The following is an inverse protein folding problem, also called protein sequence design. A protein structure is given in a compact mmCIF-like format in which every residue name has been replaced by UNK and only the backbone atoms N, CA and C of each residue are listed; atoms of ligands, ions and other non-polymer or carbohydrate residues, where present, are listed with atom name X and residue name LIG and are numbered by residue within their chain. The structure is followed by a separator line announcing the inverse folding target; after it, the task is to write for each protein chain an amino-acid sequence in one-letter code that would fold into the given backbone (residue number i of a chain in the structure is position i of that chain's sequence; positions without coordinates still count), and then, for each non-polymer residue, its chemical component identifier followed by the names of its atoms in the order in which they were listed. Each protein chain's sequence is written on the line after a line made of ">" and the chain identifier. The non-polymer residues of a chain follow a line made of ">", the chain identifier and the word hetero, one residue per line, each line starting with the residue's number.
data_IF_877629577638
#
_entry.id   IF_877629577638
#
_cell.length_a   1.000
_cell.length_b   1.000
_cell.length_c   1.000
_cell.angle_alpha   90.00
_cell.angle_beta   90.00
_cell.angle_gamma   90.00
#
_symmetry.space_group_name_H-M   'P 1'
#
loop_
_entity.id
_entity.type
_entity.pdbx_description
1 polymer ?
#
# COMPACT_ATOMS: atom_id res chain seq x y z
N UNK A 1 41.26 53.36 10.12
CA UNK A 1 41.46 51.74 10.52
C UNK A 1 40.47 51.22 11.66
N UNK A 2 39.54 50.69 11.28
CA UNK A 2 38.58 50.30 12.52
C UNK A 2 38.59 48.65 12.58
N UNK A 3 39.17 48.30 13.23
CA UNK A 3 38.69 46.69 13.82
C UNK A 3 37.39 46.79 14.27
N UNK A 4 36.18 46.16 13.62
CA UNK A 4 35.18 44.99 13.95
C UNK A 4 35.30 43.71 14.59
N UNK A 5 35.34 43.14 15.76
CA UNK A 5 34.99 42.12 16.10
C UNK A 5 34.04 41.50 16.24
N UNK A 6 33.85 40.70 15.43
CA UNK A 6 32.70 39.89 15.76
C UNK A 6 32.62 38.73 16.12
N UNK A 7 31.94 38.74 17.25
CA UNK A 7 32.06 37.29 18.48
C UNK A 7 30.85 36.15 17.69
N UNK A 8 31.23 35.18 17.25
CA UNK A 8 31.05 34.09 16.66
C UNK A 8 30.02 33.38 18.16
N UNK A 9 28.90 32.90 18.01
CA UNK A 9 28.25 32.38 18.99
C UNK A 9 28.14 30.77 18.32
N UNK A 10 28.92 29.88 18.93
CA UNK A 10 28.84 28.57 18.58
C UNK A 10 27.16 28.07 18.95
N UNK A 11 26.42 27.60 18.71
CA UNK A 11 25.18 26.67 18.51
C UNK A 11 25.41 25.44 18.94
N UNK A 12 25.51 24.33 20.08
CA UNK A 12 25.76 23.24 20.63
C UNK A 12 25.01 22.08 19.52
N UNK A 13 25.33 20.92 19.26
CA UNK A 13 24.48 20.44 18.40
C UNK A 13 23.42 19.77 19.61
N UNK A 14 22.36 19.92 19.58
CA UNK A 14 21.48 19.20 20.29
C UNK A 14 21.22 17.89 20.00
N UNK A 15 21.77 16.59 20.36
CA UNK A 15 21.62 15.18 20.45
C UNK A 15 20.45 15.33 20.98
N UNK A 16 18.87 14.81 20.10
CA UNK A 16 18.49 14.32 20.37
C UNK A 16 18.66 12.49 20.61
N UNK A 17 18.69 12.14 21.64
CA UNK A 17 18.87 11.04 21.88
C UNK A 17 17.56 10.37 21.74
N UNK A 18 17.72 9.07 20.25
CA UNK A 18 16.42 8.49 19.65
C UNK A 18 16.74 7.26 20.97
N UNK A 19 15.85 7.30 21.72
CA UNK A 19 15.14 6.02 22.44
C UNK A 19 15.11 5.39 21.95
N UNK A 20 15.68 3.90 21.28
CA UNK A 20 15.26 2.68 20.71
C UNK A 20 14.29 2.29 21.55
N UNK A 21 12.74 2.17 21.38
CA UNK A 21 11.83 1.06 21.94
C UNK A 21 12.53 -0.24 22.16
N UNK A 22 12.83 -0.51 23.16
CA UNK A 22 13.11 -1.91 23.78
C UNK A 22 11.80 -3.13 23.30
N UNK A 23 12.07 -3.99 22.21
CA UNK A 23 11.14 -5.11 22.42
C UNK A 23 9.52 -5.05 21.45
N UNK A 24 9.98 -4.41 20.74
CA UNK A 24 9.03 -4.98 20.02
C UNK A 24 8.02 -6.41 19.75
N UNK A 25 7.69 -6.59 19.78
CA UNK A 25 7.07 -8.24 19.43
C UNK A 25 7.51 -8.79 18.05
N UNK A 26 8.09 -10.43 17.85
CA UNK A 26 8.92 -10.74 16.45
C UNK A 26 7.17 -10.78 15.59
N UNK A 27 7.36 -9.73 14.94
CA UNK A 27 5.51 -9.55 13.87
C UNK A 27 5.54 -8.13 13.61
N UNK A 28 6.24 -7.48 14.34
CA UNK A 28 6.07 -5.88 13.61
C UNK A 28 7.35 -5.48 13.33
N UNK A 29 7.54 -5.40 11.78
CA UNK A 29 8.71 -4.81 11.06
C UNK A 29 8.15 -3.86 9.93
N UNK A 30 7.90 -2.28 10.41
CA UNK A 30 7.64 -1.53 10.16
C UNK A 30 9.23 -0.75 10.02
N UNK A 31 9.62 -0.82 8.70
CA UNK A 31 10.86 -0.35 8.16
C UNK A 31 10.43 0.74 7.59
N UNK A 32 10.61 2.13 7.86
CA UNK A 32 10.74 3.23 7.06
C UNK A 32 9.54 4.25 7.60
N UNK A 33 10.17 5.18 7.23
CA UNK A 33 9.25 6.43 7.62
C UNK A 33 8.34 7.12 6.18
N UNK A 34 7.22 6.52 6.00
CA UNK A 34 5.82 6.51 4.85
C UNK A 34 5.35 7.90 5.02
N UNK A 35 5.24 8.54 4.00
CA UNK A 35 4.21 9.69 4.03
C UNK A 35 3.24 9.29 3.12
N UNK A 36 1.94 10.20 3.18
CA UNK A 36 0.76 9.45 2.16
C UNK A 36 1.32 10.36 1.05
N UNK A 37 1.37 9.87 -0.59
CA UNK A 37 1.54 10.61 -1.73
C UNK A 37 0.91 11.30 -1.94
N UNK A 38 1.87 13.02 -2.13
CA UNK A 38 1.14 13.88 -2.68
C UNK A 38 0.00 14.05 -4.19
N UNK A 39 0.41 13.41 -4.66
CA UNK A 39 -0.50 13.24 -5.76
C UNK A 39 -1.89 12.19 -5.58
N UNK A 40 -2.12 11.87 -4.60
CA UNK A 40 -2.75 11.14 -4.12
C UNK A 40 -4.52 11.97 -3.51
N UNK A 41 -4.10 13.44 -3.29
CA UNK A 41 -4.75 14.31 -2.32
C UNK A 41 -6.06 14.25 -3.24
N UNK A 42 -6.16 14.11 -4.24
CA UNK A 42 -8.51 14.21 -4.74
C UNK A 42 -8.88 12.68 -5.08
N UNK A 43 -7.95 11.51 -4.33
CA UNK A 43 -8.75 10.17 -5.27
C UNK A 43 -9.81 9.64 -4.56
N UNK A 44 -10.48 10.30 -3.32
CA UNK A 44 -11.58 10.11 -3.22
C UNK A 44 -12.55 11.00 -3.82
N UNK A 45 -12.31 12.16 -4.49
CA UNK A 45 -13.00 12.32 -5.86
C UNK A 45 -12.92 12.09 -7.59
N UNK A 46 -11.52 11.31 -7.23
CA UNK A 46 -11.66 11.16 -8.87
C UNK A 46 -12.48 10.07 -9.29
N UNK A 47 -12.48 10.55 -10.92
CA UNK A 47 -13.55 9.22 -11.33
C UNK A 47 -12.59 7.69 -12.05
N UNK A 48 -13.07 6.74 -11.44
CA UNK A 48 -11.92 5.67 -11.77
C UNK A 48 -12.41 4.59 -13.17
N UNK A 49 -11.50 4.86 -13.80
CA UNK A 49 -11.03 3.97 -14.98
C UNK A 49 -11.43 3.11 -15.06
N UNK A 50 -12.10 1.89 -15.64
CA UNK A 50 -12.68 0.63 -15.48
C UNK A 50 -11.29 -0.26 -15.80
N UNK A 51 -10.76 -1.71 -15.31
CA UNK A 51 -9.58 -2.12 -15.28
C UNK A 51 -9.38 -2.76 -16.53
N UNK A 52 -10.20 -3.26 -17.40
CA UNK A 52 -9.98 -3.76 -18.85
C UNK A 52 -9.80 -3.05 -19.80
N UNK A 53 -9.94 -1.72 -19.56
CA UNK A 53 -9.90 -0.79 -20.34
C UNK A 53 -8.16 -0.16 -20.30
N UNK A 54 -7.29 -0.54 -19.33
CA UNK A 54 -6.05 -0.04 -19.52
C UNK A 54 -4.89 -0.67 -19.81
N UNK A 55 -5.44 -1.80 -20.64
CA UNK A 55 -4.21 -2.89 -21.24
C UNK A 55 -2.62 -3.11 -20.69
N UNK A 56 -3.13 -3.64 -19.37
CA UNK A 56 -1.94 -4.35 -18.51
C UNK A 56 -1.03 -4.86 -18.88
N UNK A 57 0.01 -5.31 -18.78
CA UNK A 57 0.79 -6.97 -19.16
C UNK A 57 0.38 -7.33 -17.57
N UNK A 58 0.22 -8.62 -17.68
CA UNK A 58 -0.45 -9.23 -16.23
C UNK A 58 0.90 -10.19 -16.03
N UNK A 59 2.12 -10.22 -16.85
CA UNK A 59 2.99 -10.54 -16.82
C UNK A 59 4.13 -10.67 -15.86
N UNK A 60 3.89 -8.56 -15.91
CA UNK A 60 4.90 -8.42 -15.16
C UNK A 60 4.27 -7.65 -14.13
N UNK A 61 5.08 -6.64 -13.17
CA UNK A 61 4.03 -6.09 -11.91
C UNK A 61 3.42 -4.92 -12.73
N UNK A 62 2.20 -4.84 -12.41
CA UNK A 62 0.96 -4.01 -12.91
C UNK A 62 1.19 -2.84 -11.76
N UNK A 63 1.29 -1.90 -12.16
CA UNK A 63 1.47 -0.55 -11.53
C UNK A 63 0.00 0.58 -11.58
N UNK A 64 -0.62 1.16 -11.05
CA UNK A 64 -1.70 1.73 -10.89
C UNK A 64 -1.08 3.30 -10.47
N UNK A 65 -0.99 4.15 -11.65
CA UNK A 65 -0.01 5.27 -11.40
C UNK A 65 -0.85 6.09 -10.41
N UNK A 66 0.13 7.42 -9.88
CA UNK A 66 0.11 8.07 -8.66
C UNK A 66 -1.08 9.05 -9.47
N UNK A 67 -2.44 9.33 -8.21
CA UNK A 67 -3.63 9.75 -9.02
C UNK A 67 -4.37 9.35 -9.84
N UNK A 68 -4.28 8.42 -10.35
CA UNK A 68 -5.37 7.56 -10.66
C UNK A 68 -5.72 6.47 -10.25
N UNK A 69 -7.21 6.60 -10.53
CA UNK A 69 -8.08 5.29 -9.76
C UNK A 69 -8.26 4.61 -11.00
N UNK A 70 -8.37 3.51 -10.08
CA UNK A 70 -8.77 2.02 -11.21
C UNK A 70 -9.79 1.59 -10.54
N UNK A 71 -11.22 0.83 -11.48
CA UNK A 71 -11.58 -0.20 -10.70
C UNK A 71 -12.08 -1.03 -11.12
N UNK A 72 -12.05 -2.42 -10.82
CA UNK A 72 -12.47 -3.62 -11.58
C UNK A 72 -13.77 -4.16 -11.73
N UNK A 73 -13.99 -4.52 -13.09
CA UNK A 73 -15.14 -4.77 -13.86
C UNK A 73 -14.58 -5.91 -14.46
N UNK A 74 -14.01 -7.14 -13.74
CA UNK A 74 -13.58 -8.53 -14.58
C UNK A 74 -13.68 -9.59 -13.52
N UNK A 75 -14.11 -10.57 -12.87
CA UNK A 75 -14.76 -11.41 -12.37
C UNK A 75 -13.46 -12.10 -11.48
N UNK A 76 -12.65 -12.76 -12.80
CA UNK A 76 -11.36 -13.49 -12.93
C UNK A 76 -9.98 -12.65 -12.68
N UNK A 77 -9.27 -12.33 -12.32
CA UNK A 77 -8.13 -11.07 -12.66
C UNK A 77 -6.69 -12.04 -12.28
N UNK A 78 -5.85 -12.43 -13.22
CA UNK A 78 -4.83 -13.04 -12.40
C UNK A 78 -3.80 -12.04 -12.66
N UNK A 79 -2.58 -11.71 -12.02
CA UNK A 79 -2.20 -10.50 -11.85
C UNK A 79 -0.58 -11.54 -11.54
N UNK A 80 0.21 -12.11 -12.36
CA UNK A 80 1.30 -12.78 -12.57
C UNK A 80 2.31 -12.21 -11.98
N UNK A 81 3.11 -10.94 -12.31
CA UNK A 81 3.70 -10.08 -11.46
C UNK A 81 3.61 -9.63 -10.78
N UNK A 82 2.55 -9.68 -9.93
CA UNK A 82 2.26 -8.67 -8.72
C UNK A 82 1.86 -7.31 -9.00
N UNK A 83 1.20 -6.77 -7.95
CA UNK A 83 0.62 -5.42 -8.17
C UNK A 83 1.28 -4.47 -7.32
N UNK A 84 1.88 -2.95 -7.58
CA UNK A 84 2.03 -1.96 -7.06
C UNK A 84 0.62 -0.76 -7.31
N UNK A 85 0.13 -0.56 -6.16
CA UNK A 85 -1.18 0.23 -6.11
C UNK A 85 -0.70 1.41 -5.33
N UNK A 86 0.14 2.83 -6.66
CA UNK A 86 0.50 3.79 -6.29
C UNK A 86 -0.39 5.26 -6.30
N UNK A 87 -1.70 4.70 -6.87
CA UNK A 87 -3.12 5.40 -7.25
C UNK A 87 -4.45 4.49 -5.81
N UNK A 88 -4.98 4.53 -7.00
CA UNK A 88 -6.26 3.68 -6.41
C UNK A 88 -6.55 2.53 -6.54
N UNK A 89 -6.84 1.46 -6.74
CA UNK A 89 -7.28 0.27 -7.05
C UNK A 89 -8.87 0.48 -5.97
N UNK A 90 -10.02 0.25 -7.01
CA UNK A 90 -11.26 0.00 -6.07
C UNK A 90 -12.27 -1.24 -6.77
N UNK A 91 -12.45 -1.89 -5.77
CA UNK A 91 -13.26 -3.24 -5.90
C UNK A 91 -14.58 -2.27 -6.01
N UNK A 92 -15.71 -2.86 -6.62
CA UNK A 92 -16.84 -2.29 -6.68
C UNK A 92 -17.65 -3.12 -5.57
N UNK A 93 -18.22 -2.50 -4.50
CA UNK A 93 -19.47 -2.75 -3.46
C UNK A 93 -20.14 -4.02 -3.94
N UNK A 94 -19.84 -5.12 -3.16
CA UNK A 94 -20.58 -6.39 -3.08
C UNK A 94 -19.76 -7.38 -4.37
N UNK A 95 -18.82 -6.77 -4.83
CA UNK A 95 -17.74 -7.30 -5.87
C UNK A 95 -17.54 -8.63 -5.73
N UNK A 96 -17.94 -9.55 -6.79
CA UNK A 96 -17.71 -11.34 -6.71
C UNK A 96 -16.74 -11.57 -7.50
N UNK A 97 -15.79 -12.20 -7.52
CA UNK A 97 -14.49 -12.34 -8.18
C UNK A 97 -13.64 -13.08 -7.29
N UNK A 98 -12.06 -13.44 -8.14
CA UNK A 98 -11.01 -13.85 -7.53
C UNK A 98 -10.21 -13.14 -8.44
N UNK A 99 -9.04 -12.25 -7.08
CA UNK A 99 -8.12 -11.52 -7.60
C UNK A 99 -6.80 -12.53 -7.05
N UNK A 100 -5.70 -13.24 -8.26
CA UNK A 100 -4.68 -14.01 -7.86
C UNK A 100 -3.49 -13.37 -8.12
N UNK A 101 -2.86 -13.17 -7.42
CA UNK A 101 -1.16 -12.00 -7.55
C UNK A 101 0.40 -12.95 -6.54
N UNK A 102 0.84 -12.55 -6.86
CA UNK A 102 1.86 -13.06 -5.76
C UNK A 102 2.27 -12.01 -4.52
N UNK A 103 2.42 -10.37 -4.77
CA UNK A 103 1.70 -9.58 -3.65
C UNK A 103 1.23 -8.42 -4.35
N UNK A 104 0.92 -7.84 -3.08
CA UNK A 104 0.11 -6.14 -3.55
C UNK A 104 1.10 -5.10 -2.23
N UNK A 105 1.72 -4.30 -3.24
CA UNK A 105 2.20 -3.32 -2.66
C UNK A 105 1.50 -1.67 -2.46
N UNK A 106 1.02 -1.83 -1.44
CA UNK A 106 -0.14 -0.48 -1.46
C UNK A 106 0.61 1.19 -1.12
N UNK A 107 0.56 2.02 -1.92
CA UNK A 107 1.24 3.20 -1.30
C UNK A 107 -0.13 4.36 -1.36
N UNK A 108 -0.63 4.04 -2.27
CA UNK A 108 -2.23 4.82 -2.55
C UNK A 108 -3.26 4.45 -1.48
N UNK A 109 -4.13 4.04 -2.49
CA UNK A 109 -5.77 3.63 -1.59
C UNK A 109 -5.75 2.12 -2.38
N UNK A 110 -6.26 0.95 -1.10
CA UNK A 110 -7.11 0.10 -1.69
C UNK A 110 -8.12 -0.04 -1.06
N UNK A 111 -9.27 0.02 -2.08
CA UNK A 111 -10.53 -0.48 -1.48
C UNK A 111 -11.62 -1.58 -2.16
N UNK A 112 -11.75 -2.59 -0.65
CA UNK A 112 -12.44 -3.24 -1.00
C UNK A 112 -13.75 -3.51 -0.17
N UNK A 113 -15.37 -3.49 -0.31
CA UNK A 113 -16.62 -3.76 0.06
C UNK A 113 -17.68 -4.58 0.30
N UNK A 114 -18.05 -5.21 1.42
CA UNK A 114 -19.09 -5.45 0.98
C UNK A 114 -20.25 -5.46 2.01
N UNK A 115 -21.19 -5.60 1.61
CA UNK A 115 -22.68 -4.86 2.50
C UNK A 115 -23.37 -6.21 2.24
N UNK A 116 -22.86 -7.38 2.01
CA UNK A 116 -23.80 -8.51 1.90
C UNK A 116 -23.79 -9.48 3.12
N UNK A 117 -24.88 -9.86 3.50
CA UNK A 117 -24.77 -10.68 4.77
C UNK A 117 -23.88 -11.80 4.49
N UNK A 118 -23.61 -12.17 6.11
CA UNK A 118 -22.51 -13.31 5.94
C UNK A 118 -23.63 -14.86 6.38
N UNK A 119 -23.85 -14.98 5.15
CA UNK A 119 -24.79 -15.71 4.85
C UNK A 119 -23.60 -17.63 4.75
N UNK A 120 -23.88 -18.22 6.22
CA UNK A 120 -23.39 -18.95 6.69
C UNK A 120 -24.22 -20.82 5.91
N UNK A 121 -24.54 -20.64 5.54
CA UNK A 121 -25.44 -22.21 5.47
C UNK A 121 -24.80 -23.07 4.36
N UNK A 122 -24.24 -23.33 3.68
CA UNK A 122 -23.17 -23.92 2.74
C UNK A 122 -21.60 -23.86 2.65
N UNK A 123 -21.38 -23.26 3.15
CA UNK A 123 -19.33 -22.59 2.94
C UNK A 123 -19.53 -21.98 1.70
N UNK A 124 -20.26 -21.69 0.60
CA UNK A 124 -19.80 -20.98 -0.60
C UNK A 124 -18.89 -19.80 -0.37
N UNK A 125 -18.20 -19.56 -0.66
CA UNK A 125 -17.12 -18.58 -0.91
C UNK A 125 -17.95 -17.34 -1.77
N UNK A 126 -18.90 -16.32 -1.03
CA UNK A 126 -19.63 -15.27 -2.34
C UNK A 126 -18.78 -14.35 -1.58
N UNK A 127 -18.55 -13.53 -2.67
CA UNK A 127 -17.37 -12.11 -2.78
C UNK A 127 -16.34 -11.91 -3.29
N UNK A 128 -14.92 -11.14 -2.75
CA UNK A 128 -13.84 -10.98 -3.20
C UNK A 128 -12.91 -12.40 -2.91
N UNK A 129 -11.97 -12.74 -3.64
CA UNK A 129 -11.14 -14.04 -3.02
C UNK A 129 -9.84 -13.52 -3.46
N UNK A 130 -8.96 -13.02 -2.62
CA UNK A 130 -7.44 -12.19 -3.19
C UNK A 130 -6.66 -13.39 -3.06
N UNK A 131 -6.12 -14.56 -3.46
CA UNK A 131 -5.15 -15.46 -3.46
C UNK A 131 -3.57 -15.05 -3.97
N UNK A 132 -3.12 -14.77 -2.75
CA UNK A 132 -1.58 -14.75 -2.99
C UNK A 132 -0.51 -16.13 -3.30
N UNK A 133 0.01 -16.25 -4.23
CA UNK A 133 1.01 -17.07 -4.96
C UNK A 133 2.37 -17.11 -4.53
N UNK A 134 2.85 -16.10 -4.44
CA UNK A 134 4.28 -15.69 -4.73
C UNK A 134 5.03 -16.88 -3.89
N UNK A 135 5.77 -17.70 -4.11
CA UNK A 135 7.03 -17.84 -3.62
C UNK A 135 8.26 -17.84 -2.90
N UNK A 136 9.28 -16.96 -3.75
CA UNK A 136 10.24 -16.07 -3.93
C UNK A 136 10.04 -14.90 -3.04
N UNK A 137 10.94 -14.49 -2.21
CA UNK A 137 11.20 -12.87 -1.26
C UNK A 137 11.07 -11.88 -2.61
N UNK A 138 10.29 -10.70 -1.89
CA UNK A 138 9.75 -9.32 -3.48
C UNK A 138 10.88 -8.09 -2.66
N UNK A 139 11.39 -7.89 -2.90
CA UNK A 139 11.86 -6.14 -2.74
C UNK A 139 11.06 -5.41 -3.70
N UNK A 140 10.69 -4.40 -2.63
CA UNK A 140 10.08 -3.10 -3.10
C UNK A 140 10.41 -1.65 -3.32
N UNK A 141 10.42 -0.93 -3.67
CA UNK A 141 10.55 0.12 -4.42
C UNK A 141 9.70 1.62 -3.85
N UNK A 142 9.96 2.22 -3.42
CA UNK A 142 9.00 3.02 -2.66
C UNK A 142 9.10 4.26 -4.12
N UNK A 143 7.57 4.90 -3.98
CA UNK A 143 7.43 5.86 -4.99
C UNK A 143 7.58 7.06 -4.65
N UNK A 144 8.33 8.23 -5.49
CA UNK A 144 8.24 9.74 -5.13
C UNK A 144 8.56 10.07 -4.04
N UNK A 145 8.08 10.83 -3.09
CA UNK A 145 8.57 10.74 -1.61
C UNK A 145 9.26 10.13 -0.81
N UNK A 146 8.62 9.05 -1.33
CA UNK A 146 8.79 7.77 -0.15
C UNK A 146 10.43 6.76 -0.81
N UNK A 147 10.91 7.16 -2.07
CA UNK A 147 11.95 6.92 -2.48
C UNK A 147 13.21 6.24 -1.38
N UNK A 148 13.36 7.29 -0.61
CA UNK A 148 14.64 7.05 0.78
C UNK A 148 14.15 6.25 1.72
N UNK A 149 12.57 6.07 1.88
CA UNK A 149 12.03 5.48 3.11
C UNK A 149 13.01 4.24 3.63
N UNK A 150 13.33 3.42 2.98
CA UNK A 150 14.14 2.05 3.21
C UNK A 150 15.79 2.04 3.03
N UNK A 151 16.36 3.39 2.70
CA UNK A 151 17.59 3.51 2.46
C UNK A 151 18.43 3.55 3.20
N UNK A 152 18.08 4.06 4.91
CA UNK A 152 18.94 3.72 5.65
C UNK A 152 18.49 2.52 6.57
N UNK A 153 18.06 1.38 6.14
CA UNK A 153 17.65 0.18 6.91
C UNK A 153 18.08 -0.82 5.87
N UNK A 154 17.81 -1.38 4.76
CA UNK A 154 18.32 -2.56 3.91
C UNK A 154 18.62 -2.19 2.28
N UNK A 155 19.00 -1.14 2.31
CA UNK A 155 19.60 -0.51 1.13
C UNK A 155 18.14 0.38 0.36
N UNK A 156 18.52 0.38 -1.30
CA UNK A 156 17.35 1.10 -1.95
C UNK A 156 15.89 0.30 -2.09
N UNK A 157 15.73 -0.86 -1.08
CA UNK A 157 14.37 -1.29 -1.23
C UNK A 157 14.03 -2.04 -0.08
N UNK A 158 12.56 -1.72 -0.03
CA UNK A 158 12.53 -2.74 1.28
C UNK A 158 12.12 -4.42 1.00
N UNK A 159 12.22 -4.97 2.13
CA UNK A 159 12.18 -6.44 2.09
C UNK A 159 10.63 -6.39 2.22
N UNK A 160 9.74 -6.75 1.42
CA UNK A 160 8.24 -7.36 1.42
C UNK A 160 7.99 -8.81 1.51
N UNK A 161 8.84 -9.73 1.08
CA UNK A 161 9.18 -11.51 1.91
C UNK A 161 8.01 -11.90 0.90
N UNK A 162 7.07 -12.70 1.06
CA UNK A 162 6.39 -13.80 0.38
C UNK A 162 4.89 -13.43 0.66
N UNK A 163 3.98 -13.73 -0.70
CA UNK A 163 2.81 -13.73 -0.32
C UNK A 163 2.52 -12.21 0.55
N UNK A 164 2.76 -11.42 0.13
CA UNK A 164 2.60 -10.29 1.18
C UNK A 164 1.34 -9.26 1.05
N UNK A 165 0.39 -8.79 1.22
CA UNK A 165 0.09 -7.32 1.33
C UNK A 165 0.63 -6.24 2.15
N UNK A 166 1.29 -5.25 1.60
CA UNK A 166 2.15 -4.31 2.33
C UNK A 166 1.73 -3.12 2.30
N UNK A 167 1.94 -2.03 3.01
CA UNK A 167 1.26 -0.77 3.39
C UNK A 167 2.55 0.07 3.49
N UNK A 168 2.33 0.97 2.35
CA UNK A 168 3.79 1.83 2.11
C UNK A 168 3.65 3.32 2.14
N UNK A 169 2.64 4.04 3.69
CA UNK A 169 2.45 5.12 3.80
C UNK A 169 0.81 5.57 2.57
N UNK A 170 0.28 4.00 2.37
CA UNK A 170 -1.19 4.59 1.34
C UNK A 170 -2.53 4.01 2.74
N UNK A 171 -3.21 3.84 2.18
CA UNK A 171 -4.59 3.17 3.22
C UNK A 171 -5.54 2.01 2.59
N UNK A 172 -5.40 1.36 3.21
CA UNK A 172 -6.40 -0.10 3.13
C UNK A 172 -7.80 0.34 3.96
N UNK A 173 -8.60 0.30 2.74
CA UNK A 173 -10.30 0.16 3.68
C UNK A 173 -10.91 -1.03 2.63
N UNK A 174 -10.71 -1.99 3.74
CA UNK A 174 -11.50 -3.14 3.61
C UNK A 174 -12.45 -3.56 4.68
N UNK A 175 -13.83 -3.51 4.05
CA UNK A 175 -14.49 -3.69 4.51
C UNK A 175 -16.03 -5.11 4.73
N UNK A 176 -15.47 -5.89 5.16
CA UNK A 176 -15.53 -7.38 4.93
C UNK A 176 -17.36 -7.82 5.56
N UNK A 177 -17.62 -6.81 6.18
CA UNK A 177 -18.96 -7.32 6.85
C UNK A 177 -19.69 -6.04 6.58
N UNK A 178 -21.29 -5.97 6.56
CA UNK A 178 -22.48 -5.05 7.03
C UNK A 178 -22.38 -4.22 7.82
N UNK A 179 -22.71 -3.05 7.91
CA UNK A 179 -22.65 -2.13 9.38
C UNK A 179 -23.68 -2.77 10.50
N UNK A 180 -24.80 -2.98 9.87
CA UNK A 180 -25.66 -3.68 10.67
C UNK A 180 -25.12 -5.12 11.34
N UNK A 181 -23.99 -5.45 11.23
CA UNK A 181 -23.61 -7.05 11.94
C UNK A 181 -23.48 -6.72 13.46
N UNK A 182 -23.81 -6.81 14.15
CA UNK A 182 -23.96 -6.92 16.29
C UNK A 182 -22.54 -7.18 16.07
N UNK A 183 -21.79 -6.28 16.56
CA UNK A 183 -20.47 -6.34 17.82
C UNK A 183 -20.31 -6.59 19.07
#
# INVERSE_FOLDING_TARGET
>A
MKLSAALALAAAPSVLGRIAPSGLPLGEIAWGDFVTLACNANLETAQCVPWSSMGYDLNNVVTIDCGVCVEVDVSVLDVFGGMNIIGHLKFPENFKGTLTTPFMAVQGKLTMSSTEPVTDANGAKDGLNVVLTGDSDVNFYPHGENAAACQNIMGESCAMGKKSIAVFGGELDIRGLPDTCPT
#
